data_IF_591260210727
#
_entry.id   IF_591260210727
#
_cell.length_a   1.000
_cell.length_b   1.000
_cell.length_c   1.000
_cell.angle_alpha   90.00
_cell.angle_beta   90.00
_cell.angle_gamma   90.00
#
_symmetry.space_group_name_H-M   'P 1'
#
loop_
_entity.id
_entity.type
_entity.pdbx_description
1 polymer ?
#
# COMPACT_ATOMS: atom_id res chain seq x y z
N UNK A 1 -12.90 -9.34 -6.44
CA UNK A 1 -12.09 -9.97 -5.00
C UNK A 1 -11.29 -8.88 -4.50
N UNK A 2 -11.15 -8.44 -3.44
CA UNK A 2 -10.68 -7.35 -2.90
C UNK A 2 -9.63 -7.66 -2.15
N UNK A 3 -8.39 -7.01 -2.29
CA UNK A 3 -7.44 -7.01 -1.34
C UNK A 3 -7.44 -5.61 -0.34
N UNK A 4 -6.87 -5.73 0.70
CA UNK A 4 -6.40 -4.71 2.16
C UNK A 4 -5.48 -4.85 2.58
N UNK A 5 -4.34 -3.74 2.83
CA UNK A 5 -3.29 -3.57 3.19
C UNK A 5 -3.22 -2.26 4.97
N UNK A 6 -2.74 -2.70 6.02
CA UNK A 6 -2.51 -1.85 6.73
C UNK A 6 -1.01 -1.41 7.54
N UNK A 7 -0.60 -0.54 7.83
CA UNK A 7 0.47 -0.22 9.00
C UNK A 7 -0.07 -0.37 10.12
N UNK A 8 0.98 -1.10 11.30
CA UNK A 8 0.37 -0.96 12.33
C UNK A 8 1.35 -1.25 13.40
N UNK A 9 1.26 -1.36 14.52
CA UNK A 9 2.20 -1.07 15.67
C UNK A 9 2.36 -2.84 16.01
N UNK A 10 1.44 -3.73 15.66
CA UNK A 10 0.81 -4.79 16.00
C UNK A 10 0.24 -5.96 14.52
N UNK A 11 0.23 -6.72 14.76
CA UNK A 11 -0.33 -8.01 13.58
C UNK A 11 -2.38 -7.23 13.44
N UNK A 12 -2.68 -7.15 12.66
CA UNK A 12 -4.28 -7.03 12.73
C UNK A 12 -4.82 -7.91 11.68
N UNK A 13 -3.63 -9.19 11.15
CA UNK A 13 -4.55 -9.89 10.20
C UNK A 13 -3.52 -10.84 10.03
N UNK A 14 -3.66 -12.63 9.53
CA UNK A 14 -3.07 -13.29 9.36
C UNK A 14 -1.67 -13.45 9.26
N UNK A 15 -2.18 -12.71 7.57
CA UNK A 15 -0.89 -12.28 7.09
C UNK A 15 -0.04 -11.40 6.84
N UNK A 16 1.09 -11.20 7.24
CA UNK A 16 1.72 -9.81 7.62
C UNK A 16 3.22 -10.18 7.35
N UNK A 17 3.78 -8.93 7.16
CA UNK A 17 4.80 -8.89 7.47
C UNK A 17 5.62 -7.47 8.35
N UNK A 18 7.18 -8.12 8.80
CA UNK A 18 7.22 -6.83 9.87
C UNK A 18 8.83 -6.25 9.71
N UNK A 19 9.02 -4.81 9.92
CA UNK A 19 9.84 -4.00 9.25
C UNK A 19 10.38 -3.01 10.94
N UNK A 20 10.97 -3.42 11.63
CA UNK A 20 11.25 -3.09 12.42
C UNK A 20 10.42 -3.62 13.85
N UNK A 21 9.09 -2.03 14.24
CA UNK A 21 8.52 -1.93 15.26
C UNK A 21 7.00 -1.66 14.79
N UNK A 22 7.13 -1.73 12.84
CA UNK A 22 5.89 -1.68 12.42
C UNK A 22 5.72 -2.74 11.69
N UNK A 23 4.53 -3.28 11.65
CA UNK A 23 4.15 -4.33 11.25
C UNK A 23 2.69 -4.20 10.04
N UNK A 24 3.11 -4.92 8.26
CA UNK A 24 2.29 -4.50 7.50
C UNK A 24 1.47 -6.01 7.28
N UNK A 25 0.16 -5.62 7.78
CA UNK A 25 -0.78 -6.51 8.08
C UNK A 25 -1.79 -6.66 6.55
N UNK A 26 -2.04 -7.60 6.18
CA UNK A 26 -2.49 -7.80 4.64
C UNK A 26 -4.33 -8.93 4.83
N UNK A 27 -5.07 -8.35 3.81
CA UNK A 27 -6.13 -8.97 4.13
C UNK A 27 -6.50 -9.76 2.90
N UNK A 28 -6.09 -10.83 2.26
CA UNK A 28 -6.62 -11.18 0.73
C UNK A 28 -7.81 -11.48 1.35
N UNK A 29 -8.29 -11.06 0.07
CA UNK A 29 -9.81 -12.05 -0.82
C UNK A 29 -11.21 -11.33 0.42
N UNK A 30 -11.09 -10.29 0.84
CA UNK A 30 -12.33 -9.69 1.66
C UNK A 30 -12.96 -8.48 1.06
N UNK A 31 -13.69 -8.73 0.73
CA UNK A 31 -14.84 -7.36 -0.39
C UNK A 31 -14.92 -6.37 0.23
N UNK A 32 -15.19 -6.11 1.85
CA UNK A 32 -15.25 -4.77 2.68
C UNK A 32 -14.21 -4.84 3.42
N UNK A 33 -13.57 -3.04 3.62
CA UNK A 33 -13.16 -2.69 4.65
C UNK A 33 -12.73 -3.41 5.77
N UNK A 34 -11.87 -3.78 6.14
CA UNK A 34 -11.46 -5.21 7.49
C UNK A 34 -11.20 -4.23 8.82
N UNK A 35 -10.84 -3.46 8.22
CA UNK A 35 -10.02 -2.31 9.37
C UNK A 35 -10.06 -0.88 9.40
N UNK A 36 -10.14 0.17 10.02
CA UNK A 36 -10.12 1.72 10.01
C UNK A 36 -8.40 2.30 9.10
N UNK A 37 -7.43 1.66 9.57
CA UNK A 37 -6.10 1.68 8.85
C UNK A 37 -6.11 0.75 7.60
N UNK A 38 -7.23 -0.13 7.34
CA UNK A 38 -7.19 -0.62 6.02
C UNK A 38 -7.31 0.50 4.72
N UNK A 39 -5.92 -0.21 3.65
CA UNK A 39 -6.63 0.68 2.38
C UNK A 39 -6.36 -0.31 1.17
N UNK A 40 -7.14 -0.10 0.20
CA UNK A 40 -7.75 -0.92 -1.00
C UNK A 40 -6.50 -0.86 -1.65
N UNK A 41 -5.86 -2.32 -1.85
CA UNK A 41 -5.21 -2.82 -2.96
C UNK A 41 -5.04 -3.82 -4.01
N UNK A 42 -4.10 -3.77 -5.62
CA UNK A 42 -5.04 -5.39 -6.26
C UNK A 42 -4.93 -6.14 -5.53
N UNK A 43 -5.41 -7.19 -5.58
CA UNK A 43 -5.04 -8.57 -4.92
C UNK A 43 -4.02 -9.31 -5.54
N UNK A 44 -4.15 -9.06 -6.81
CA UNK A 44 -2.29 -10.05 -7.22
C UNK A 44 -1.36 -9.45 -6.78
N UNK A 45 -1.15 -8.36 -5.70
CA UNK A 45 0.15 -8.09 -4.68
C UNK A 45 0.40 -9.28 -3.73
N UNK A 46 -0.79 -9.53 -3.57
CA UNK A 46 -0.77 -10.87 -2.11
C UNK A 46 -0.94 -12.00 -3.02
N UNK A 47 0.72 -12.35 -3.75
CA UNK A 47 0.70 -13.86 -3.88
C UNK A 47 1.54 -14.56 -3.01
N UNK A 48 1.21 -15.26 -1.99
CA UNK A 48 2.20 -16.14 -1.14
C UNK A 48 3.08 -17.31 -1.79
N UNK A 49 3.06 -17.10 -3.21
CA UNK A 49 4.05 -18.06 -3.86
C UNK A 49 4.55 -17.09 -4.81
N UNK A 50 4.46 -16.04 -4.78
CA UNK A 50 5.26 -15.29 -5.88
C UNK A 50 6.40 -14.67 -5.07
N UNK A 51 7.51 -13.73 -6.23
CA UNK A 51 8.46 -13.19 -5.88
C UNK A 51 8.42 -12.00 -4.43
N UNK A 52 9.52 -11.79 -3.72
CA UNK A 52 9.47 -10.86 -3.36
C UNK A 52 9.07 -9.49 -3.73
N UNK A 53 7.79 -8.29 -3.63
CA UNK A 53 7.91 -7.22 -3.54
C UNK A 53 8.45 -6.09 -2.96
N UNK A 54 8.75 -5.04 -3.63
CA UNK A 54 9.34 -3.58 -3.32
C UNK A 54 7.75 -3.11 -3.16
N UNK A 55 7.62 -2.17 -1.44
CA UNK A 55 6.25 -1.53 -1.29
C UNK A 55 7.38 -0.13 -0.61
N UNK A 56 6.76 0.75 -1.31
CA UNK A 56 7.04 2.60 -0.58
C UNK A 56 5.76 2.76 -0.49
N UNK A 57 5.29 3.13 0.98
CA UNK A 57 4.57 3.32 2.03
C UNK A 57 4.81 5.02 2.36
N UNK A 58 3.92 5.54 2.07
CA UNK A 58 3.71 7.54 2.57
C UNK A 58 2.64 7.01 3.36
N UNK A 59 2.91 6.71 4.55
CA UNK A 59 2.09 6.57 5.78
C UNK A 59 2.19 7.89 6.65
N UNK A 60 1.55 9.05 6.32
CA UNK A 60 1.73 10.63 6.95
C UNK A 60 0.61 10.84 7.68
N UNK A 61 0.20 11.22 9.25
CA UNK A 61 -0.27 11.70 9.45
C UNK A 61 -1.61 12.52 8.68
N UNK A 62 -2.92 12.26 8.64
CA UNK A 62 -4.04 12.60 7.87
C UNK A 62 -4.16 13.97 7.71
N UNK A 63 -3.19 15.32 8.07
CA UNK A 63 -3.32 16.53 8.31
C UNK A 63 -1.75 16.45 7.73
N UNK A 64 -1.13 15.96 7.24
CA UNK A 64 0.11 16.32 6.25
C UNK A 64 0.10 15.34 4.91
N UNK A 65 -0.73 14.47 5.18
CA UNK A 65 -0.74 13.49 3.92
C UNK A 65 -0.50 14.46 2.53
N UNK A 66 0.13 14.43 1.55
CA UNK A 66 0.04 15.34 0.18
C UNK A 66 -0.80 14.82 -0.67
N UNK A 67 -1.59 15.86 -1.14
CA UNK A 67 -2.54 15.24 -2.32
C UNK A 67 -1.52 14.84 -3.59
N UNK A 68 -3.31 14.06 -4.30
CA UNK A 68 -2.43 13.06 -5.09
C UNK A 68 -1.91 13.62 -6.13
N UNK A 69 -2.01 14.48 -6.37
CA UNK A 69 -1.46 15.97 -7.35
C UNK A 69 -0.53 16.62 -7.13
N UNK A 70 0.45 16.33 -6.04
CA UNK A 70 1.45 17.47 -5.70
C UNK A 70 2.58 17.03 -6.43
N UNK A 71 3.50 17.79 -6.45
CA UNK A 71 4.59 17.91 -7.47
C UNK A 71 5.51 16.74 -7.25
N UNK A 72 6.11 16.41 -5.95
CA UNK A 72 6.74 15.52 -5.14
C UNK A 72 6.03 14.38 -5.27
N UNK A 73 4.88 13.78 -5.20
CA UNK A 73 4.18 12.40 -5.22
C UNK A 73 4.45 12.24 -6.71
N UNK A 74 4.26 12.70 -7.88
CA UNK A 74 3.87 12.85 -9.41
C UNK A 74 5.41 12.37 -9.47
N UNK A 75 6.29 12.97 -8.88
CA UNK A 75 8.06 13.15 -9.48
C UNK A 75 8.11 11.45 -8.52
N UNK A 76 7.80 11.28 -7.61
CA UNK A 76 7.84 9.87 -6.72
C UNK A 76 7.49 8.94 -7.51
N UNK A 77 6.53 9.14 -7.93
CA UNK A 77 5.55 7.84 -8.87
C UNK A 77 6.45 7.45 -10.35
N UNK A 78 6.66 8.58 -10.85
CA UNK A 78 7.11 8.47 -11.97
C UNK A 78 8.55 8.05 -11.63
N UNK A 79 9.47 8.55 -11.15
CA UNK A 79 11.02 7.73 -10.83
C UNK A 79 10.44 6.29 -10.18
N UNK A 80 9.63 5.74 -9.45
CA UNK A 80 9.22 4.72 -9.65
C UNK A 80 9.12 3.77 -11.42
N UNK A 81 8.13 4.32 -11.84
CA UNK A 81 8.26 4.03 -13.18
C UNK A 81 8.99 3.30 -14.13
N UNK A 82 10.41 4.06 -13.56
CA UNK A 82 11.48 3.97 -14.34
C UNK A 82 12.20 2.80 -14.01
N UNK A 83 11.88 1.97 -12.95
CA UNK A 83 12.54 0.95 -12.35
C UNK A 83 12.28 -0.07 -13.43
N UNK A 84 13.04 -1.79 -13.38
CA UNK A 84 12.44 -2.56 -13.91
C UNK A 84 10.67 -2.86 -13.88
N UNK A 85 9.80 -2.84 -14.99
CA UNK A 85 8.04 -2.85 -15.02
C UNK A 85 7.97 -3.58 -13.86
N UNK A 86 6.94 -3.46 -13.16
CA UNK A 86 6.18 -4.09 -12.01
C UNK A 86 5.20 -4.95 -12.79
N UNK A 87 4.96 -6.01 -12.48
CA UNK A 87 3.93 -7.10 -12.54
C UNK A 87 2.80 -6.43 -11.83
N UNK A 88 2.54 -5.36 -10.52
CA UNK A 88 1.08 -4.72 -11.02
C UNK A 88 1.98 -3.32 -9.82
N UNK A 89 0.81 -2.42 -10.06
CA UNK A 89 0.68 -1.40 -9.46
C UNK A 89 -0.25 -0.88 -8.70
N UNK A 90 -0.28 -0.42 -7.60
CA UNK A 90 -1.55 0.20 -6.93
C UNK A 90 -1.01 1.32 -6.04
N UNK A 91 -2.11 2.78 -6.72
CA UNK A 91 -2.02 3.79 -5.80
C UNK A 91 -2.96 3.61 -4.37
N UNK A 92 -2.25 3.82 -3.22
CA UNK A 92 -3.58 3.79 -1.60
C UNK A 92 -3.85 5.16 -1.42
N UNK A 93 -5.06 5.24 -1.44
CA UNK A 93 -5.32 6.54 -1.50
C UNK A 93 -6.06 6.88 -0.09
N UNK A 94 -5.98 7.29 1.07
CA UNK A 94 -7.16 7.25 2.08
C UNK A 94 -8.40 7.95 1.68
N UNK A 95 -8.74 8.52 1.05
CA UNK A 95 -10.43 9.25 0.24
C UNK A 95 -9.34 9.27 -0.97
N UNK A 96 -10.46 10.66 -1.77
CA UNK A 96 -10.48 10.56 -3.54
C UNK A 96 -9.40 11.54 -3.86
N UNK A 97 -8.81 12.74 -2.82
CA UNK A 97 -7.77 13.28 -2.56
C UNK A 97 -6.66 13.30 -1.85
N UNK A 98 -5.74 12.49 -1.09
CA UNK A 98 -5.04 12.40 0.03
C UNK A 98 -4.36 11.69 -0.65
N UNK A 99 -2.86 10.90 -0.81
CA UNK A 99 -1.88 10.02 -1.38
C UNK A 99 -1.76 9.35 -0.18
N UNK A 100 -1.55 8.21 -0.48
CA UNK A 100 -0.79 7.30 0.87
C UNK A 100 -0.16 6.31 0.44
N UNK A 101 0.46 6.33 -0.39
CA UNK A 101 1.16 5.42 -0.93
C UNK A 101 1.40 4.23 -1.96
N UNK A 102 2.31 3.90 -2.95
CA UNK A 102 2.22 3.05 -3.63
C UNK A 102 3.02 1.91 -3.75
N UNK A 103 2.18 0.76 -3.80
CA UNK A 103 2.79 -0.42 -3.99
C UNK A 103 3.24 -0.93 -5.15
N UNK A 104 4.59 -1.15 -5.75
CA UNK A 104 5.12 -1.69 -7.00
C UNK A 104 5.28 -3.36 -6.73
N UNK A 105 4.88 -4.26 -8.04
CA UNK A 105 5.35 -5.73 -7.16
C UNK A 105 6.27 -6.07 -9.17
#
# INVERSE_FOLDING_TARGET
>A
MNAWLALADAPLAAMHACAGAQVLSAWPDTDRRPHPLARRLDPRVLDPSGPPAQVSLLWLDLEHLPLFDDPAVVQARRAALHLPAPRAVSSLTVDSTHFAGSLWV
#
